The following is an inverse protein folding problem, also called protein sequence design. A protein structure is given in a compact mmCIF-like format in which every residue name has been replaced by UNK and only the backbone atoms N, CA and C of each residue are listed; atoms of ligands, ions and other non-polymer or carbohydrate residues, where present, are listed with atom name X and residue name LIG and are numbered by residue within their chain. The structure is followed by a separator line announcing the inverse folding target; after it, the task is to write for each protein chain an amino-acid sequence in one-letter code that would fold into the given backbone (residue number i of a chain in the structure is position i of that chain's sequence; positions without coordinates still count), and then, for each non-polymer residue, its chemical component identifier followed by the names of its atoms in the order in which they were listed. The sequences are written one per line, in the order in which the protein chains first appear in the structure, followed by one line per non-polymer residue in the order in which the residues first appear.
data_IF_215819208413
#
_entry.id   IF_215819208413
#
_cell.length_a   1.000
_cell.length_b   1.000
_cell.length_c   1.000
_cell.angle_alpha   90.00
_cell.angle_beta   90.00
_cell.angle_gamma   90.00
#
_symmetry.space_group_name_H-M   'P 1'
#
loop_
_entity.id
_entity.type
_entity.pdbx_description
1 polymer ?
#
# COMPACT_ATOMS: atom_id res chain seq x y z
N UNK A 1 15.93 7.76 -11.65
CA UNK A 1 14.49 8.44 -12.72
C UNK A 1 14.02 8.19 -11.48
N UNK A 2 12.79 8.93 -11.02
CA UNK A 2 12.49 9.05 -9.96
C UNK A 2 10.61 8.10 -10.15
N UNK A 3 10.89 7.04 -9.78
CA UNK A 3 9.60 6.00 -9.99
C UNK A 3 8.02 6.59 -9.94
N UNK A 4 7.34 7.43 -10.84
CA UNK A 4 6.23 7.84 -10.39
C UNK A 4 5.34 7.14 -9.97
N UNK A 5 5.66 5.48 -9.31
CA UNK A 5 4.97 4.77 -8.65
C UNK A 5 5.04 5.77 -7.25
N UNK A 6 6.59 5.70 -7.37
CA UNK A 6 7.08 6.08 -5.60
C UNK A 6 6.50 7.26 -4.91
N UNK A 7 6.28 8.01 -5.92
CA UNK A 7 5.65 9.41 -5.04
C UNK A 7 4.48 9.43 -5.36
N UNK A 8 3.48 8.33 -5.99
CA UNK A 8 1.98 7.90 -4.94
C UNK A 8 1.72 7.06 -4.13
N UNK A 9 2.88 6.18 -4.19
CA UNK A 9 3.00 5.77 -2.46
C UNK A 9 3.38 6.37 -1.59
N UNK A 10 4.28 7.40 -1.08
CA UNK A 10 4.20 8.20 -0.41
C UNK A 10 3.25 9.23 -0.61
N UNK A 11 2.40 9.69 -0.90
CA UNK A 11 1.13 10.58 -1.15
C UNK A 11 -0.02 9.58 -0.14
N UNK A 12 -0.13 8.38 -0.54
CA UNK A 12 -0.95 7.57 -0.11
C UNK A 12 -0.27 7.03 1.99
N UNK A 13 0.85 7.16 2.13
CA UNK A 13 1.74 7.22 3.28
C UNK A 13 1.19 8.63 3.97
N UNK A 14 1.40 9.80 3.58
CA UNK A 14 1.27 10.63 3.99
C UNK A 14 -0.41 11.12 4.37
N UNK A 15 -1.23 10.48 3.58
CA UNK A 15 -2.48 10.62 3.85
C UNK A 15 -2.98 9.52 5.03
N UNK A 16 -2.18 8.39 4.92
CA UNK A 16 -2.41 7.34 6.56
C UNK A 16 -1.62 8.09 7.70
N UNK A 17 -0.57 8.48 7.74
CA UNK A 17 0.02 9.25 8.57
C UNK A 17 -1.00 10.84 8.95
N UNK A 18 -1.56 11.60 8.52
CA UNK A 18 -2.41 12.03 8.94
C UNK A 18 -4.22 11.20 10.03
N UNK A 19 -4.29 10.50 9.31
CA UNK A 19 -5.10 9.84 9.76
C UNK A 19 -5.30 9.20 10.98
N UNK A 20 -3.82 8.61 11.09
CA UNK A 20 -2.90 8.26 12.33
C UNK A 20 -2.56 9.60 13.39
N UNK A 21 -2.30 10.23 12.85
CA UNK A 21 -2.13 11.59 13.92
C UNK A 21 -3.67 11.97 14.54
N UNK A 22 -4.81 11.89 13.79
CA UNK A 22 -6.16 12.34 14.21
C UNK A 22 -6.69 11.34 15.29
N UNK A 23 -6.52 10.19 14.91
CA UNK A 23 -6.75 8.68 15.30
C UNK A 23 -5.76 8.87 16.81
N UNK A 24 -4.68 8.93 17.04
CA UNK A 24 -3.90 9.13 18.25
C UNK A 24 -4.51 10.08 19.39
N UNK A 25 -4.99 11.28 18.98
CA UNK A 25 -5.80 12.24 19.84
C UNK A 25 -7.14 11.69 19.75
N UNK A 26 -7.75 10.86 19.55
CA UNK A 26 -9.25 10.64 19.53
C UNK A 26 -9.38 9.12 20.13
N UNK A 27 -8.41 8.10 20.57
CA UNK A 27 -8.19 7.02 21.18
C UNK A 27 -7.79 6.69 22.33
N UNK A 28 -7.35 8.14 23.00
CA UNK A 28 -6.58 7.41 24.35
C UNK A 28 -5.84 6.59 24.45
N UNK A 29 -4.83 6.70 23.27
CA UNK A 29 -3.77 5.65 23.83
C UNK A 29 -2.91 6.17 24.35
N UNK A 30 -1.95 5.25 24.97
CA UNK A 30 -1.03 5.64 26.06
C UNK A 30 -0.23 6.57 24.91
N UNK A 31 0.12 7.59 25.57
CA UNK A 31 0.88 8.67 23.98
C UNK A 31 2.58 8.34 23.59
N UNK A 32 3.09 8.02 24.55
CA UNK A 32 4.29 7.17 24.61
C UNK A 32 4.61 5.92 23.14
N UNK A 33 3.53 5.29 23.35
CA UNK A 33 3.73 4.07 22.31
C UNK A 33 3.25 4.79 20.98
N UNK A 34 2.22 5.49 20.79
CA UNK A 34 1.66 6.05 19.71
C UNK A 34 2.83 7.36 19.12
N UNK A 35 3.54 8.53 19.65
CA UNK A 35 4.43 9.15 19.38
C UNK A 35 5.80 8.27 19.21
N UNK A 36 5.88 7.19 19.43
CA UNK A 36 7.30 6.50 18.99
C UNK A 36 6.88 5.94 17.57
N UNK A 37 5.45 5.46 17.25
CA UNK A 37 5.11 4.86 16.13
C UNK A 37 4.88 5.81 15.21
N UNK A 38 4.52 6.59 15.85
CA UNK A 38 4.25 7.87 13.98
C UNK A 38 6.09 8.18 13.89
N UNK A 39 6.98 8.76 14.99
CA UNK A 39 8.31 8.64 14.17
C UNK A 39 8.50 7.86 13.75
N UNK A 40 8.64 6.70 13.87
CA UNK A 40 8.88 5.22 13.08
C UNK A 40 8.59 5.65 11.70
N UNK A 41 7.10 5.73 11.99
CA UNK A 41 6.67 6.37 10.17
C UNK A 41 6.89 7.21 9.22
N UNK A 42 7.53 8.38 10.65
CA UNK A 42 8.43 9.95 9.87
C UNK A 42 9.43 9.31 9.11
N UNK A 43 9.89 8.33 9.83
CA UNK A 43 11.54 7.70 9.62
C UNK A 43 11.57 6.88 7.78
N UNK A 44 10.67 6.32 8.00
CA UNK A 44 10.00 5.21 6.84
C UNK A 44 9.64 6.32 5.73
N UNK A 45 8.98 7.16 5.83
CA UNK A 45 8.96 8.53 4.87
C UNK A 45 9.71 9.20 4.50
N UNK A 46 10.79 9.44 5.18
CA UNK A 46 12.15 10.18 5.02
C UNK A 46 13.40 8.92 4.39
N UNK A 47 13.13 7.37 4.58
CA UNK A 47 13.91 6.75 4.40
C UNK A 47 13.95 5.78 2.62
N UNK A 48 12.72 5.96 2.50
CA UNK A 48 12.07 5.15 1.62
C UNK A 48 12.13 5.93 0.02
N UNK A 49 12.56 7.20 -0.23
CA UNK A 49 13.22 7.47 -1.45
C UNK A 49 14.80 7.27 -1.16
N UNK A 50 15.61 7.22 -0.42
CA UNK A 50 16.89 6.94 0.10
C UNK A 50 17.23 5.60 0.29
N UNK A 51 16.57 4.72 0.74
CA UNK A 51 16.80 2.91 0.50
C UNK A 51 16.03 2.61 0.71
N UNK A 52 15.26 1.95 -0.45
CA UNK A 52 14.00 1.48 -0.87
C UNK A 52 13.49 0.41 -0.10
N UNK A 53 14.99 -0.78 -0.15
CA UNK A 53 15.14 -1.96 0.56
C UNK A 53 15.07 -2.27 1.92
N UNK A 54 15.92 -1.19 2.77
CA UNK A 54 15.77 -1.33 4.05
C UNK A 54 14.38 -0.51 4.21
N UNK A 55 13.76 0.46 3.78
CA UNK A 55 12.03 0.96 3.99
C UNK A 55 11.56 -0.04 4.02
N UNK A 56 11.23 -1.02 2.35
CA UNK A 56 10.33 -2.13 2.10
C UNK A 56 9.99 -3.09 3.70
N UNK A 57 11.15 -3.39 4.57
CA UNK A 57 10.72 -4.25 5.10
C UNK A 57 10.24 -3.52 6.68
N UNK A 58 10.94 -2.40 6.89
CA UNK A 58 10.54 -1.19 7.95
C UNK A 58 9.03 -0.97 7.48
N UNK A 59 8.26 -0.20 6.25
CA UNK A 59 7.43 -0.16 6.02
C UNK A 59 6.15 -1.16 6.22
N UNK A 60 6.44 -2.60 5.20
CA UNK A 60 5.54 -3.55 5.60
C UNK A 60 5.31 -4.19 7.34
N UNK A 61 6.44 -3.94 8.38
CA UNK A 61 5.95 -4.58 9.36
C UNK A 61 4.81 -2.95 9.97
N UNK A 62 5.54 -1.69 10.12
CA UNK A 62 4.53 -0.63 10.27
C UNK A 62 3.45 -0.61 9.85
N UNK A 63 2.57 -1.23 8.47
CA UNK A 63 1.45 -0.86 7.93
C UNK A 63 0.78 -1.99 8.51
N UNK A 64 1.72 -3.75 8.61
CA UNK A 64 0.46 -4.65 9.55
C UNK A 64 0.45 -4.12 11.03
N UNK A 65 1.68 -3.39 11.81
CA UNK A 65 1.30 -2.92 12.73
C UNK A 65 -0.33 -1.95 12.95
N UNK A 66 0.07 -1.04 11.82
CA UNK A 66 -1.74 -0.41 11.53
C UNK A 66 -2.66 -0.99 11.52
N UNK A 67 -2.51 -1.69 10.64
CA UNK A 67 -4.07 -2.64 10.39
C UNK A 67 -4.42 -3.63 11.82
N UNK A 68 -3.18 -4.53 12.53
CA UNK A 68 -3.60 -4.73 13.72
C UNK A 68 -3.74 -3.96 14.94
N UNK A 69 -3.60 -2.81 14.66
CA UNK A 69 -3.94 -2.04 15.97
C UNK A 69 -4.98 -1.05 15.79
N UNK A 70 -4.93 -0.47 14.76
CA UNK A 70 -6.47 0.33 14.17
C UNK A 70 -7.27 -0.19 13.50
N UNK A 71 -8.33 -1.78 13.20
CA UNK A 71 -8.69 -2.57 12.96
C UNK A 71 -10.19 -0.96 12.04
N UNK A 72 -9.92 -0.49 12.77
CA UNK A 72 -11.50 0.64 12.16
C UNK A 72 -10.98 1.63 10.76
N UNK A 73 -9.43 1.30 10.95
CA UNK A 73 -9.11 2.30 9.81
C UNK A 73 -7.90 1.16 8.45
N UNK A 74 -8.56 0.02 8.80
CA UNK A 74 -8.42 -0.86 7.92
C UNK A 74 -8.27 -1.17 6.20
N UNK A 75 -9.48 -0.62 6.38
CA UNK A 75 -10.32 -0.54 4.96
C UNK A 75 -9.75 0.62 4.69
N UNK A 76 -8.67 2.11 5.23
CA UNK A 76 -8.65 3.24 4.49
C UNK A 76 -7.47 2.66 4.29
N UNK A 77 -6.36 1.77 4.58
CA UNK A 77 -4.77 1.58 4.10
C UNK A 77 -5.46 0.87 2.17
N UNK A 78 -4.91 1.82 2.09
CA UNK A 78 -4.85 1.60 0.14
C UNK A 78 -4.20 0.41 -0.11
N UNK A 79 -4.81 -0.38 -0.79
CA UNK A 79 -4.73 -1.49 -1.48
C UNK A 79 -2.86 -1.87 -2.13
N UNK A 80 -2.83 -0.42 -2.85
CA UNK A 80 -1.91 -0.23 -3.71
C UNK A 80 -0.39 -0.44 -2.87
N UNK A 81 -0.43 0.05 -1.27
CA UNK A 81 0.44 -0.04 -0.23
C UNK A 81 0.62 -1.43 0.05
N UNK A 82 -0.39 -2.02 -0.04
CA UNK A 82 -0.46 -3.33 0.67
C UNK A 82 0.43 -4.67 -0.26
N UNK A 83 0.20 -4.02 -1.65
CA UNK A 83 0.82 -4.92 -2.57
C UNK A 83 2.18 -4.19 -2.84
N UNK A 84 2.58 -3.24 -3.03
CA UNK A 84 3.75 -2.49 -2.88
C UNK A 84 4.59 -2.71 -1.78
N UNK A 85 4.37 -3.17 -0.72
CA UNK A 85 5.16 -3.78 0.94
C UNK A 85 5.35 -5.01 0.73
N UNK A 86 4.54 -5.77 -0.31
CA UNK A 86 4.39 -6.95 -0.29
C UNK A 86 4.17 -8.32 1.14
N UNK A 87 4.62 -9.46 0.78
CA UNK A 87 4.98 -10.59 1.79
C UNK A 87 3.39 -10.46 3.24
N UNK A 88 3.75 -10.23 4.24
CA UNK A 88 2.88 -10.29 5.05
C UNK A 88 1.32 -9.43 5.04
N UNK A 89 2.17 -7.86 4.61
CA UNK A 89 0.08 -7.43 3.73
C UNK A 89 -0.55 -7.52 2.82
N UNK A 90 -0.20 -9.07 1.67
CA UNK A 90 -1.14 -9.52 1.36
C UNK A 90 -1.51 -10.38 1.97
N UNK A 91 -1.61 -10.96 3.17
CA UNK A 91 -2.33 -11.58 3.84
C UNK A 91 -3.54 -10.58 4.82
N UNK A 92 -3.69 -9.52 4.02
CA UNK A 92 -4.27 -8.54 4.49
C UNK A 92 -5.58 -8.17 3.39
N UNK A 93 -5.04 -8.72 2.12
CA UNK A 93 -5.63 -9.14 1.10
C UNK A 93 -6.42 -9.98 0.37
N UNK A 94 -8.14 -9.86 0.42
CA UNK A 94 -8.72 -10.77 -0.23
C UNK A 94 -7.76 -11.86 -1.20
N UNK A 95 -8.35 -13.12 -1.70
CA UNK A 95 -8.08 -13.65 -3.12
C UNK A 95 -8.10 -13.07 -4.19
N UNK A 96 -9.29 -12.70 -3.85
CA UNK A 96 -10.13 -11.28 -5.61
C UNK A 96 -9.04 -10.28 -5.56
N UNK A 97 -8.65 -9.73 -4.65
CA UNK A 97 -7.97 -8.40 -4.98
C UNK A 97 -6.42 -8.70 -5.41
N UNK A 98 -6.15 -10.06 -4.62
CA UNK A 98 -4.55 -11.02 -5.19
C UNK A 98 -4.81 -10.84 -6.57
N UNK A 99 -5.92 -11.82 -6.96
CA UNK A 99 -5.98 -12.21 -8.71
C UNK A 99 -6.36 -10.76 -8.99
N UNK A 100 -6.39 -9.84 -8.70
CA UNK A 100 -6.41 -7.86 -9.68
C UNK A 100 -5.66 -7.96 -9.99
N UNK A 101 -4.39 -7.85 -8.71
CA UNK A 101 -3.40 -7.40 -8.81
C UNK A 101 -2.55 -8.06 -9.63
N UNK A 102 -2.17 -9.33 -9.52
CA UNK A 102 -1.68 -10.44 -10.40
C UNK A 102 -2.23 -10.45 -12.12
N UNK A 103 -3.03 -9.93 -11.87
CA UNK A 103 -3.82 -9.80 -14.15
C UNK A 103 -2.79 -8.69 -14.26
N UNK A 104 -3.34 -7.37 -12.83
CA UNK A 104 -2.52 -5.50 -13.70
C UNK A 104 -1.11 -6.22 -14.01
N UNK A 105 0.17 -7.03 -12.97
CA UNK A 105 1.14 -7.12 -13.48
C UNK A 105 1.51 -7.83 -14.73
N UNK A 106 0.90 -9.05 -15.18
CA UNK A 106 0.61 -9.68 -16.34
C UNK A 106 0.39 -8.75 -17.15
N UNK A 107 -0.57 -7.95 -17.77
CA UNK A 107 -0.86 -6.79 -18.47
C UNK A 107 0.12 -5.52 -18.29
N UNK A 108 0.76 -5.53 -17.27
CA UNK A 108 1.59 -4.19 -17.28
C UNK A 108 3.28 -4.83 -18.16
N UNK A 109 3.71 -6.71 -17.90
CA UNK A 109 4.30 -7.13 -18.56
C UNK A 109 4.30 -7.28 -20.11
N UNK A 110 2.91 -7.63 -20.64
CA UNK A 110 2.68 -7.56 -21.88
C UNK A 110 2.60 -6.29 -22.89
N UNK A 111 2.14 -5.36 -22.21
CA UNK A 111 2.43 -4.20 -22.60
C UNK A 111 3.97 -3.13 -22.73
N UNK A 112 4.74 -3.78 -21.78
CA UNK A 112 5.70 -3.17 -21.62
C UNK A 112 6.54 -3.84 -23.06
N UNK A 113 6.45 -5.22 -23.03
CA UNK A 113 7.05 -6.48 -24.37
C UNK A 113 6.76 -5.79 -25.88
N UNK A 114 5.44 -5.22 -25.83
CA UNK A 114 5.05 -4.74 -27.10
C UNK A 114 4.90 -3.98 -27.25
N UNK A 115 5.65 -2.68 -26.16
CA UNK A 115 6.08 -1.43 -26.51
C UNK A 115 4.55 -0.26 -26.14
N UNK A 116 3.92 -0.74 -25.30
CA UNK A 116 2.37 0.01 -25.69
C UNK A 116 2.28 0.81 -24.39
N UNK A 117 1.86 1.74 -24.37
CA UNK A 117 1.18 2.75 -23.22
C UNK A 117 0.33 2.18 -22.30
N UNK A 118 0.92 1.89 -20.91
CA UNK A 118 -0.04 0.76 -19.66
C UNK A 118 -0.34 2.18 -18.61
N UNK A 119 -1.37 2.00 -18.41
CA UNK A 119 -2.13 3.09 -17.46
C UNK A 119 -2.63 2.03 -16.45
N UNK A 120 -1.77 2.34 -15.59
CA UNK A 120 -2.20 1.56 -14.40
C UNK A 120 -3.39 1.41 -13.48
N UNK A 121 -3.78 3.01 -13.65
CA UNK A 121 -5.18 2.54 -12.98
C UNK A 121 -6.52 2.60 -13.24
N UNK A 122 -6.13 2.86 -15.11
CA UNK A 122 -7.57 2.92 -15.77
C UNK A 122 -7.76 1.32 -16.05
N UNK A 123 -6.29 0.48 -16.41
CA UNK A 123 -6.37 -0.95 -16.05
C UNK A 123 -7.31 -1.74 -14.95
N UNK A 124 -6.46 -1.20 -14.03
CA UNK A 124 -7.28 -1.61 -12.28
C UNK A 124 -8.71 -1.52 -11.93
N UNK A 125 -9.13 -0.18 -12.67
CA UNK A 125 -10.72 0.26 -13.29
C UNK A 125 -11.14 -0.65 -13.91
N UNK A 126 -10.57 -1.12 -14.93
CA UNK A 126 -11.32 -2.08 -16.22
C UNK A 126 -11.73 -3.46 -15.62
N UNK A 127 -10.71 -4.14 -14.96
CA UNK A 127 -10.32 -5.38 -13.93
C UNK A 127 -11.48 -5.59 -13.35
N UNK A 128 -11.76 -4.36 -12.70
CA UNK A 128 -12.48 -4.09 -11.55
C UNK A 128 -13.97 -4.11 -11.47
N UNK A 129 -13.90 -3.45 -12.91
CA UNK A 129 -15.61 -4.44 -13.54
C UNK A 129 -15.89 -5.16 -13.87
N UNK A 130 -14.53 -5.98 -14.50
CA UNK A 130 -14.74 -7.27 -15.32
C UNK A 130 -14.65 -8.16 -14.16
N UNK A 131 -15.13 -8.64 -13.27
CA UNK A 131 -14.44 -10.13 -12.12
C UNK A 131 -14.19 -10.93 -13.29
N UNK A 132 -13.42 -12.05 -13.09
CA UNK A 132 -12.64 -12.95 -13.67
C UNK A 132 -14.03 -13.62 -13.99
N UNK A 133 -14.13 -13.90 -15.05
CA UNK A 133 -14.72 -15.07 -15.70
C UNK A 133 -15.07 -16.05 -15.27
N UNK A 134 -15.26 -16.68 -14.17
CA UNK A 134 -15.18 -17.93 -14.02
C UNK A 134 -15.26 -19.02 -14.82
N UNK A 135 -14.77 -19.17 -15.70
CA UNK A 135 -14.50 -20.50 -16.60
C UNK A 135 -14.13 -22.16 -15.73
N UNK A 136 -15.64 -22.22 -15.04
CA UNK A 136 -15.56 -23.24 -15.04
C UNK A 136 -16.19 -24.93 -15.91
#
# INVERSE_FOLDING_TARGET
MANPHLEYHLQLLNHLRTILVALGEAEQVPEESHALFLERFDELLTLLPQDPLESQYLGQDLICQVIQRYPQIAHLVARDLLWFFGGDCLHFMPEEELALYQQLEERRYEAEQNDEPFDWHQEKLLLAQTPPTNRH
#
